data_IF_396124102649
#
_entry.id   IF_396124102649
#
_cell.length_a   1.000
_cell.length_b   1.000
_cell.length_c   1.000
_cell.angle_alpha   90.00
_cell.angle_beta   90.00
_cell.angle_gamma   90.00
#
_symmetry.space_group_name_H-M   'P 1'
#
loop_
_entity.id
_entity.type
_entity.pdbx_description
1 polymer ?
#
# COMPACT_ATOMS: atom_id res chain seq x y z
N UNK A 1 18.54 16.55 12.62
CA UNK A 1 18.46 14.87 12.94
C UNK A 1 19.60 14.89 12.23
N UNK A 2 20.79 14.02 12.46
CA UNK A 2 21.47 13.55 11.66
C UNK A 2 21.37 12.03 12.43
N UNK A 3 21.02 11.49 11.21
CA UNK A 3 20.80 10.07 11.67
C UNK A 3 22.12 9.11 10.86
N UNK A 4 22.83 8.40 11.87
CA UNK A 4 22.96 7.12 11.01
C UNK A 4 24.40 7.10 9.95
N UNK A 5 25.66 7.48 10.68
CA UNK A 5 26.59 7.01 10.22
C UNK A 5 26.83 5.44 10.81
N UNK A 6 26.23 4.44 9.81
CA UNK A 6 26.84 2.98 9.94
C UNK A 6 26.39 2.50 8.33
N UNK A 7 28.10 1.91 7.99
CA UNK A 7 28.45 1.51 6.74
C UNK A 7 27.91 0.32 5.92
N UNK A 8 26.14 0.37 5.91
CA UNK A 8 25.45 -0.39 5.05
C UNK A 8 23.97 -0.42 4.83
N UNK A 9 24.05 1.06 5.48
CA UNK A 9 22.56 1.60 5.09
C UNK A 9 22.62 2.36 3.74
N UNK A 10 21.97 2.39 2.73
CA UNK A 10 21.62 3.27 1.78
C UNK A 10 21.93 4.56 2.10
N UNK A 11 22.69 5.48 1.53
CA UNK A 11 23.20 6.92 1.27
C UNK A 11 22.06 7.68 1.24
N UNK A 12 21.35 6.92 0.48
CA UNK A 12 19.78 7.54 -0.27
C UNK A 12 18.38 7.63 0.48
N UNK A 13 17.88 8.85 1.39
CA UNK A 13 17.25 8.89 1.88
C UNK A 13 15.60 8.82 0.81
N UNK A 14 14.82 8.28 1.00
CA UNK A 14 13.86 8.39 0.40
C UNK A 14 12.21 8.88 1.34
N UNK A 15 11.66 9.19 0.20
CA UNK A 15 10.43 9.79 0.72
C UNK A 15 9.35 8.92 -0.33
N UNK A 16 8.54 8.00 0.53
CA UNK A 16 7.48 6.62 0.08
C UNK A 16 6.33 7.51 0.51
N UNK A 17 5.71 7.74 -1.07
CA UNK A 17 3.73 7.91 -1.26
C UNK A 17 3.01 7.51 -1.69
N UNK A 18 1.93 7.08 -1.19
CA UNK A 18 1.11 5.95 -1.75
C UNK A 18 -0.04 7.36 -2.52
N UNK A 19 -0.20 6.72 -3.87
CA UNK A 19 -0.94 8.24 -4.65
C UNK A 19 -2.10 7.22 -4.99
N UNK A 20 -3.09 8.29 -5.36
CA UNK A 20 -4.78 7.41 -6.44
C UNK A 20 -5.77 8.01 -6.14
N UNK A 21 -6.87 7.75 -6.39
CA UNK A 21 -8.52 8.10 -6.46
C UNK A 21 -9.18 7.32 -5.60
N UNK A 22 -9.60 7.36 -4.83
CA UNK A 22 -10.72 7.04 -3.81
C UNK A 22 -11.52 6.33 -4.68
N UNK A 23 -12.33 5.29 -4.40
CA UNK A 23 -13.79 5.20 -5.40
C UNK A 23 -14.90 5.42 -4.42
N UNK A 24 -15.47 6.42 -5.15
CA UNK A 24 -16.56 6.77 -4.48
C UNK A 24 -17.78 6.51 -4.98
N UNK A 25 -19.09 6.03 -4.92
CA UNK A 25 -20.27 5.67 -5.11
C UNK A 25 -20.79 7.07 -5.56
N UNK A 26 -21.04 7.28 -6.65
CA UNK A 26 -22.28 8.02 -6.96
C UNK A 26 -23.66 7.60 -7.43
N UNK A 27 -24.07 6.82 -7.31
CA UNK A 27 -25.60 6.19 -6.93
C UNK A 27 -25.45 4.54 -7.40
N UNK A 28 -24.70 4.02 -8.30
CA UNK A 28 -23.92 2.69 -8.57
C UNK A 28 -22.60 2.72 -8.18
N UNK A 29 -22.53 0.52 -8.30
CA UNK A 29 -20.99 0.56 -7.57
C UNK A 29 -20.59 -0.52 -8.40
N UNK A 30 -21.53 -0.05 -9.65
CA UNK A 30 -20.83 -0.74 -11.14
C UNK A 30 -21.48 0.60 -12.65
N UNK A 31 -20.38 1.56 -12.27
CA UNK A 31 -20.19 2.96 -13.28
C UNK A 31 -19.31 2.36 -14.48
N UNK A 32 -18.55 1.20 -14.17
CA UNK A 32 -17.62 1.20 -15.53
C UNK A 32 -16.34 2.21 -15.36
N UNK A 33 -16.21 2.89 -14.28
CA UNK A 33 -14.66 3.50 -13.79
C UNK A 33 -14.06 2.74 -13.12
N UNK A 34 -12.49 3.35 -13.81
CA UNK A 34 -11.22 3.07 -13.38
C UNK A 34 -10.50 3.24 -12.47
N UNK A 35 -10.65 3.32 -11.23
CA UNK A 35 -9.75 3.19 -10.14
C UNK A 35 -8.08 3.14 -10.58
N UNK A 36 -7.05 3.82 -10.47
CA UNK A 36 -5.71 3.87 -10.81
C UNK A 36 -5.16 4.59 -9.12
N UNK A 37 -4.43 3.82 -8.65
CA UNK A 37 -3.49 4.18 -7.46
C UNK A 37 -2.07 3.61 -7.72
N UNK A 38 -1.00 3.60 -7.27
CA UNK A 38 0.40 3.34 -6.77
C UNK A 38 1.07 4.09 -5.76
N UNK A 39 2.23 3.67 -5.62
CA UNK A 39 2.96 4.17 -4.51
C UNK A 39 4.56 4.48 -5.46
N UNK A 40 5.17 5.69 -4.69
CA UNK A 40 6.39 6.57 -5.25
C UNK A 40 7.10 6.19 -3.91
N UNK A 41 8.67 5.95 -4.76
CA UNK A 41 9.49 6.68 -3.76
C UNK A 41 10.19 7.61 -4.34
N UNK A 42 10.69 8.98 -3.72
CA UNK A 42 11.52 10.01 -4.09
C UNK A 42 12.76 9.93 -3.13
N UNK A 43 13.42 10.49 -3.74
CA UNK A 43 15.03 10.89 -3.48
C UNK A 43 14.26 12.43 -2.28
N UNK A 44 14.71 12.12 -1.34
CA UNK A 44 14.67 13.17 -0.26
C UNK A 44 14.95 14.34 -0.23
N UNK A 45 16.10 14.66 -1.23
CA UNK A 45 16.80 16.23 -1.12
C UNK A 45 16.73 16.25 -2.65
N UNK A 46 16.17 15.60 -3.61
CA UNK A 46 16.20 16.24 -5.01
C UNK A 46 14.90 16.64 -5.17
N UNK A 47 13.48 15.38 -4.48
CA UNK A 47 12.52 15.02 -5.17
C UNK A 47 12.22 14.23 -6.33
N UNK A 48 13.41 13.80 -6.85
CA UNK A 48 13.71 13.14 -7.85
C UNK A 48 12.58 11.45 -7.67
N UNK A 49 12.43 10.47 -8.57
CA UNK A 49 11.74 9.54 -8.89
C UNK A 49 12.90 8.61 -8.53
N UNK A 50 12.80 7.52 -7.70
CA UNK A 50 13.57 6.55 -7.41
C UNK A 50 12.88 5.39 -7.99
N UNK A 51 12.08 5.16 -7.76
CA UNK A 51 10.56 4.04 -8.44
C UNK A 51 9.49 4.52 -8.13
N UNK A 52 8.55 3.84 -9.15
CA UNK A 52 7.59 3.47 -9.15
C UNK A 52 6.46 2.48 -9.27
N UNK A 53 5.27 2.06 -8.23
CA UNK A 53 4.71 0.73 -8.84
C UNK A 53 3.20 1.62 -8.68
N UNK A 54 2.36 0.66 -9.82
CA UNK A 54 1.57 0.94 -9.99
C UNK A 54 0.84 -0.42 -9.65
N UNK A 55 -0.76 -0.65 -8.74
CA UNK A 55 -1.44 -1.23 -8.40
C UNK A 55 -2.59 -1.70 -9.74
N UNK A 56 -2.98 -2.50 -9.92
CA UNK A 56 -4.03 -2.90 -10.77
C UNK A 56 -4.83 -2.09 -10.76
N UNK A 57 -5.57 -1.95 -12.17
CA UNK A 57 -6.41 -1.36 -12.21
C UNK A 57 -7.57 -1.63 -11.20
N UNK A 58 -8.26 -0.62 -10.41
CA UNK A 58 -9.84 -1.14 -9.39
C UNK A 58 -11.26 -0.68 -10.68
N UNK A 59 -12.16 -1.85 -10.89
CA UNK A 59 -13.27 -1.07 -11.40
C UNK A 59 -14.48 -1.06 -10.99
N UNK A 60 -14.53 -1.13 -9.40
CA UNK A 60 -15.57 -0.99 -8.81
C UNK A 60 -15.13 0.49 -8.25
N UNK A 61 -16.64 1.29 -7.51
CA UNK A 61 -17.02 2.46 -7.02
C UNK A 61 -16.85 2.30 -5.63
N UNK A 62 -16.36 0.60 -5.19
CA UNK A 62 -16.20 0.35 -3.74
C UNK A 62 -15.27 -0.49 -3.16
N UNK A 63 -14.81 -0.15 -1.88
CA UNK A 63 -13.77 -1.30 -1.72
C UNK A 63 -13.56 -2.41 -1.91
N UNK A 64 -12.54 -3.14 -1.31
CA UNK A 64 -12.96 -4.71 -1.13
C UNK A 64 -13.23 -5.22 -0.34
N UNK A 65 -14.41 -6.03 0.28
CA UNK A 65 -15.06 -6.48 1.37
C UNK A 65 -16.72 -5.37 1.61
N UNK A 66 -16.41 -4.05 0.79
CA UNK A 66 -17.37 -3.11 0.90
C UNK A 66 -19.00 -3.94 0.49
N UNK A 67 -18.75 -4.91 -0.44
CA UNK A 67 -20.31 -5.68 -1.14
C UNK A 67 -20.91 -6.26 -0.06
N UNK A 68 -20.22 -6.85 0.84
CA UNK A 68 -21.03 -7.64 2.10
C UNK A 68 -21.12 -6.35 3.16
N UNK A 69 -20.76 -4.96 3.22
CA UNK A 69 -20.82 -3.87 3.83
C UNK A 69 -22.50 -3.05 3.63
N UNK A 70 -22.69 -2.86 1.72
CA UNK A 70 -23.81 -2.82 1.59
C UNK A 70 -25.51 -2.70 1.99
N UNK A 71 -25.68 -3.71 2.49
CA UNK A 71 -26.38 -4.54 3.46
C UNK A 71 -26.72 -3.83 4.84
N UNK A 72 -25.78 -3.29 5.35
CA UNK A 72 -25.41 -2.96 7.07
C UNK A 72 -24.80 -1.34 7.06
N UNK A 73 -24.97 -0.73 6.15
CA UNK A 73 -24.72 1.37 6.06
C UNK A 73 -23.53 1.55 6.60
N UNK A 74 -21.98 0.32 6.46
CA UNK A 74 -21.27 0.21 7.32
C UNK A 74 -19.83 0.13 6.09
N UNK A 75 -20.20 1.18 4.83
CA UNK A 75 -18.78 1.42 4.18
C UNK A 75 -17.67 1.37 4.35
N UNK A 76 -16.97 1.29 4.06
CA UNK A 76 -15.38 1.96 4.76
C UNK A 76 -14.69 3.07 3.53
N UNK A 77 -14.98 2.52 2.25
CA UNK A 77 -14.78 3.97 1.63
C UNK A 77 -13.28 4.85 1.92
N UNK A 78 -12.20 3.97 1.92
CA UNK A 78 -11.37 4.09 2.17
C UNK A 78 -10.03 5.27 1.51
N UNK A 79 -9.13 6.02 1.37
CA UNK A 79 -8.07 6.49 0.19
C UNK A 79 -7.75 5.40 0.02
N UNK A 80 -6.70 5.26 -1.39
CA UNK A 80 -6.19 4.20 -2.14
C UNK A 80 -5.62 2.94 -0.93
N UNK A 81 -4.30 3.82 0.25
CA UNK A 81 -3.91 3.02 0.90
C UNK A 81 -3.70 3.42 2.31
N UNK A 82 -3.78 2.50 3.23
CA UNK A 82 -3.35 3.02 4.38
C UNK A 82 -1.65 3.33 4.31
N UNK A 83 -1.37 4.04 5.56
CA UNK A 83 0.26 4.24 5.91
C UNK A 83 1.00 3.38 5.43
N UNK A 84 1.94 3.87 4.34
CA UNK A 84 3.30 2.54 4.26
C UNK A 84 3.91 2.64 5.50
N UNK A 85 4.37 1.52 5.67
CA UNK A 85 5.40 0.83 6.67
C UNK A 85 6.97 0.43 5.94
N UNK A 86 7.97 0.56 6.29
CA UNK A 86 9.59 0.29 5.49
C UNK A 86 10.12 -0.61 6.83
N UNK A 87 10.48 -2.10 6.12
CA UNK A 87 11.25 -2.61 6.89
C UNK A 87 13.07 -2.44 6.87
N UNK A 88 13.92 -2.79 7.68
CA UNK A 88 15.57 -2.57 7.85
C UNK A 88 15.74 -2.88 6.19
N UNK A 89 15.51 -3.47 5.16
CA UNK A 89 16.05 -4.09 4.13
C UNK A 89 15.73 -2.99 2.96
N UNK A 90 14.45 -1.83 3.35
CA UNK A 90 13.55 -0.95 2.25
C UNK A 90 12.67 -1.85 1.99
N UNK A 91 11.89 -2.64 2.31
CA UNK A 91 10.62 -3.27 1.55
C UNK A 91 9.58 -2.26 2.45
N UNK A 92 9.06 -2.12 1.40
CA UNK A 92 7.73 -0.72 1.73
C UNK A 92 6.10 -1.85 1.68
N UNK A 93 5.91 -2.30 2.94
CA UNK A 93 4.45 -2.60 3.04
C UNK A 93 3.50 -1.86 3.19
N UNK A 94 1.95 -1.72 2.56
CA UNK A 94 0.79 -1.16 2.65
C UNK A 94 -0.13 -2.03 2.07
N UNK A 95 -1.39 -2.05 3.04
CA UNK A 95 -2.34 -1.72 2.65
C UNK A 95 -3.17 -1.40 1.42
N UNK A 96 -3.81 -1.63 0.65
CA UNK A 96 -4.57 -0.82 -0.40
C UNK A 96 -6.20 -1.37 -0.71
N UNK A 97 -7.42 -0.38 -1.23
CA UNK A 97 -8.79 -0.51 -0.99
C UNK A 97 -9.10 -2.02 -1.80
N UNK A 98 -8.16 -2.34 -2.41
CA UNK A 98 -8.54 -3.26 -3.78
C UNK A 98 -8.57 -4.91 -3.10
N UNK A 99 -8.03 -4.87 -1.79
CA UNK A 99 -7.84 -6.08 -0.78
C UNK A 99 -6.79 -6.66 -0.40
N UNK A 100 -5.69 -6.23 -0.82
CA UNK A 100 -4.68 -6.69 -1.07
C UNK A 100 -3.59 -5.65 -0.29
N UNK A 101 -2.65 -6.37 0.55
CA UNK A 101 -1.28 -5.90 1.00
C UNK A 101 -0.26 -6.02 0.30
N UNK A 102 0.49 -5.43 -0.10
CA UNK A 102 1.63 -5.27 -1.22
C UNK A 102 2.57 -5.03 -0.12
N UNK A 103 4.02 -5.94 -0.66
CA UNK A 103 5.27 -5.91 -0.04
C UNK A 103 6.58 -5.58 -1.29
N UNK A 104 6.88 -4.41 -1.36
CA UNK A 104 7.37 -3.75 -2.68
C UNK A 104 8.76 -3.38 -2.43
N UNK A 105 9.90 -3.73 -2.77
CA UNK A 105 11.43 -3.14 -2.90
C UNK A 105 12.34 -3.39 -4.31
N UNK A 106 12.80 -2.60 -5.06
CA UNK A 106 13.19 -2.43 -6.20
C UNK A 106 14.88 -3.19 -5.52
N UNK A 107 14.76 -4.34 -5.75
CA UNK A 107 15.88 -5.44 -5.49
C UNK A 107 17.04 -5.26 -6.52
N UNK A 108 16.58 -4.84 -7.71
CA UNK A 108 17.85 -4.93 -8.62
C UNK A 108 18.71 -3.26 -9.11
N UNK A 109 17.41 -2.29 -8.27
CA UNK A 109 17.96 -0.89 -8.09
C UNK A 109 17.74 0.06 -9.77
N UNK A 110 17.00 -0.46 -10.29
CA UNK A 110 16.98 0.00 -11.55
C UNK A 110 16.13 0.89 -11.53
N UNK A 111 15.25 1.34 -10.47
CA UNK A 111 14.40 2.27 -10.59
C UNK A 111 12.55 2.16 -11.09
N UNK A 112 12.43 0.30 -11.42
CA UNK A 112 11.46 -0.04 -12.29
C UNK A 112 10.82 -1.41 -11.25
N UNK A 113 10.14 -1.00 -10.30
CA UNK A 113 9.16 -2.63 -10.10
C UNK A 113 8.57 -3.21 -10.66
N UNK A 114 8.64 -4.51 -10.71
CA UNK A 114 8.54 -5.53 -11.21
C UNK A 114 7.86 -6.65 -10.53
N UNK A 115 6.74 -7.27 -11.44
CA UNK A 115 6.04 -8.54 -10.72
C UNK A 115 6.99 -8.84 -9.75
N UNK A 116 7.90 -9.42 -9.69
CA UNK A 116 9.12 -10.59 -8.82
C UNK A 116 9.88 -9.39 -7.57
N UNK A 117 9.15 -8.27 -7.93
CA UNK A 117 9.90 -6.91 -6.36
C UNK A 117 8.07 -6.64 -5.73
N UNK A 118 7.31 -7.20 -5.95
CA UNK A 118 5.70 -7.31 -5.50
C UNK A 118 5.50 -8.61 -5.07
N UNK A 119 5.56 -8.74 -3.73
CA UNK A 119 4.58 -9.54 -2.90
C UNK A 119 3.53 -9.41 -2.49
N UNK A 120 2.19 -10.26 -2.91
CA UNK A 120 0.71 -9.39 -2.35
C UNK A 120 -0.06 -10.54 -1.31
N UNK A 121 -0.74 -10.39 -0.43
CA UNK A 121 -1.77 -11.17 0.20
C UNK A 121 -2.58 -10.30 -0.26
N UNK A 122 -3.88 -11.37 -0.21
CA UNK A 122 -5.47 -11.26 -0.74
C UNK A 122 -6.26 -11.04 0.77
N UNK A 123 -6.66 -10.01 1.45
CA UNK A 123 -7.20 -10.32 2.48
C UNK A 123 -9.00 -9.96 2.69
N UNK A 124 -9.32 -9.76 1.29
CA UNK A 124 -10.35 -9.26 0.76
C UNK A 124 -11.47 -8.19 1.56
N UNK A 125 -10.38 -7.34 1.92
CA UNK A 125 -10.46 -6.44 3.21
C UNK A 125 -10.27 -4.98 2.53
N UNK A 126 -10.63 -3.81 2.11
CA UNK A 126 -10.30 -2.86 2.25
C UNK A 126 -9.30 -2.15 3.57
N UNK A 127 -8.28 -1.09 2.85
CA UNK A 127 -7.81 -0.46 4.03
C UNK A 127 -7.52 0.86 3.99
N UNK A 128 -8.17 1.36 5.45
CA UNK A 128 -8.30 3.05 5.18
C UNK A 128 -7.14 3.72 6.14
N UNK A 129 -6.94 2.84 7.11
CA UNK A 129 -5.88 3.63 8.54
C UNK A 129 -4.93 2.51 8.93
N UNK A 130 -3.68 2.72 9.73
CA UNK A 130 -2.39 2.33 10.11
C UNK A 130 -1.63 1.75 8.87
N UNK A 131 0.01 1.97 9.06
CA UNK A 131 0.75 1.02 8.76
C UNK A 131 0.96 -0.44 9.52
N UNK A 132 1.12 -1.44 8.41
CA UNK A 132 1.76 -2.63 9.52
C UNK A 132 3.04 -2.35 10.04
N UNK A 133 2.38 -3.07 11.51
CA UNK A 133 3.50 -2.66 12.43
C UNK A 133 4.14 -4.36 12.15
N UNK A 134 5.57 -4.09 12.23
CA UNK A 134 6.34 -4.59 12.06
C UNK A 134 7.56 -4.89 13.52
N UNK A 135 7.32 -6.28 14.16
CA UNK A 135 8.03 -6.96 14.83
C UNK A 135 9.01 -7.81 14.23
N UNK A 136 9.92 -8.46 15.06
CA UNK A 136 10.64 -9.63 14.73
C UNK A 136 9.90 -10.88 14.57
N UNK A 137 9.93 -11.41 13.00
CA UNK A 137 8.88 -12.46 12.80
C UNK A 137 7.79 -12.23 12.62
N UNK A 138 6.95 -10.95 13.05
CA UNK A 138 5.93 -10.67 13.03
C UNK A 138 5.35 -9.51 12.32
N UNK A 139 4.42 -9.65 11.60
CA UNK A 139 3.72 -8.48 10.77
C UNK A 139 2.35 -8.15 11.20
N UNK A 140 1.86 -6.78 11.71
CA UNK A 140 0.28 -7.04 11.63
C UNK A 140 -0.03 -5.97 11.13
N UNK A 141 -1.63 -5.84 10.41
CA UNK A 141 -2.12 -4.51 9.65
C UNK A 141 -3.61 -4.79 9.82
N UNK A 142 -3.90 -3.76 10.49
CA UNK A 142 -5.46 -3.33 10.61
C UNK A 142 -6.25 -2.82 9.05
N UNK A 143 -7.30 -3.34 8.74
CA UNK A 143 -8.40 -3.63 8.05
C UNK A 143 -9.49 -2.51 8.23
N UNK A 144 -10.26 -2.37 7.40
CA UNK A 144 -11.45 -2.33 7.81
C UNK A 144 -12.61 -3.72 8.04
N UNK A 145 -11.97 -4.94 8.08
CA UNK A 145 -12.80 -5.53 8.80
C UNK A 145 -12.27 -6.05 10.04
N UNK A 146 -10.82 -6.27 9.90
CA UNK A 146 -10.28 -6.75 11.19
C UNK A 146 -8.77 -6.61 10.63
N UNK A 147 -8.12 -7.36 12.09
CA UNK A 147 -6.57 -7.35 11.81
C UNK A 147 -5.89 -8.11 11.55
N UNK A 148 -5.10 -7.76 10.26
CA UNK A 148 -4.41 -9.50 10.33
C UNK A 148 -3.08 -9.73 10.67
N UNK A 149 -2.50 -10.60 10.99
CA UNK A 149 -1.04 -10.83 11.55
C UNK A 149 -0.75 -12.15 10.73
N UNK A 150 0.99 -11.92 10.44
CA UNK A 150 1.28 -12.68 9.62
C UNK A 150 2.69 -13.19 10.79
N UNK A 151 2.94 -14.76 10.60
CA UNK A 151 4.17 -15.32 11.58
C UNK A 151 4.82 -16.03 10.56
N UNK A 152 6.83 -15.54 10.73
CA UNK A 152 7.31 -17.13 10.59
C UNK A 152 7.26 -18.38 10.95
#
# INVERSE_FOLDING_TARGET
ANLGKDSGLSERLAVVIPIGAQPVPTGSVLTGHTWRSGIMALDAKTGETIWEFQAPDWKFDVVAGDFQRLTHHTICLPNPYGSPSVDARGTVYAGHFNGKIYAIRDDNGDGKIQDSEVSAYDTQAGFSHGGAVLAPGTLAIPSCDGVFVFRE
#
